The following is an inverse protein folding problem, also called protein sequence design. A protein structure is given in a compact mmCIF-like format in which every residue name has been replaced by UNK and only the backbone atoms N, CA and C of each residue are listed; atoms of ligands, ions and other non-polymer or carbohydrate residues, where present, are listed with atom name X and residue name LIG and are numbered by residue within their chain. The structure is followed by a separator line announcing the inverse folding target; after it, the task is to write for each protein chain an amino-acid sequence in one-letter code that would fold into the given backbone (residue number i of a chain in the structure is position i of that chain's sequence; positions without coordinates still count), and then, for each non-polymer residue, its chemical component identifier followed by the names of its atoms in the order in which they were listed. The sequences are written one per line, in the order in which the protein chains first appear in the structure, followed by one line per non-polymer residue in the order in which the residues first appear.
data_IF_486150527795
#
_entry.id   IF_486150527795
#
_cell.length_a   1.000
_cell.length_b   1.000
_cell.length_c   1.000
_cell.angle_alpha   90.00
_cell.angle_beta   90.00
_cell.angle_gamma   90.00
#
_symmetry.space_group_name_H-M   'P 1'
#
loop_
_entity.id
_entity.type
_entity.pdbx_description
1 polymer ?
#
# COMPACT_ATOMS: atom_id res chain seq x y z
N UNK A 1 -6.46 -20.59 -0.13
CA UNK A 1 -6.79 -19.49 -0.93
C UNK A 1 -6.00 -19.18 -1.81
N UNK A 2 -6.36 -19.34 -3.37
CA UNK A 2 -5.81 -19.54 -4.31
C UNK A 2 -5.19 -18.03 -4.79
N UNK A 3 -4.16 -16.98 -3.71
CA UNK A 3 -3.96 -15.92 -3.75
C UNK A 3 -2.53 -15.63 -4.73
N UNK A 4 -2.04 -16.52 -5.13
CA UNK A 4 -0.62 -16.50 -6.09
C UNK A 4 -0.95 -16.71 -7.21
N UNK A 5 -2.61 -17.85 -7.53
CA UNK A 5 -2.89 -17.82 -8.80
C UNK A 5 -3.71 -16.32 -9.29
N UNK A 6 -4.33 -15.72 -8.49
CA UNK A 6 -5.56 -14.92 -8.64
C UNK A 6 -4.82 -13.36 -8.74
N UNK A 7 -3.68 -13.25 -8.23
CA UNK A 7 -3.00 -11.90 -8.00
C UNK A 7 -2.00 -11.13 -9.34
N UNK A 8 -1.83 -12.33 -10.17
CA UNK A 8 -1.83 -11.86 -11.47
C UNK A 8 -2.42 -10.79 -12.78
N UNK A 9 -3.89 -11.36 -11.95
CA UNK A 9 -5.29 -10.81 -12.65
C UNK A 9 -5.59 -9.49 -12.04
N UNK A 10 -5.15 -9.22 -10.23
CA UNK A 10 -5.08 -7.72 -9.78
C UNK A 10 -4.62 -6.95 -10.51
N UNK A 11 -3.13 -7.10 -10.46
CA UNK A 11 -1.99 -6.27 -11.23
C UNK A 11 -2.20 -6.25 -12.17
N UNK A 12 -2.74 -6.47 -13.20
CA UNK A 12 -3.38 -6.27 -14.45
C UNK A 12 -4.41 -5.42 -14.49
N UNK A 13 -5.84 -5.39 -13.86
CA UNK A 13 -6.56 -4.88 -13.61
C UNK A 13 -6.51 -3.54 -12.77
N UNK A 14 -5.28 -3.66 -11.82
CA UNK A 14 -4.34 -2.56 -11.38
C UNK A 14 -3.82 -1.31 -12.22
N UNK A 15 -3.34 -2.03 -13.52
CA UNK A 15 -2.49 -1.42 -14.53
C UNK A 15 -3.57 -0.80 -15.83
N UNK A 16 -4.77 -1.65 -15.92
CA UNK A 16 -5.94 -1.17 -16.80
C UNK A 16 -6.64 0.21 -15.99
N UNK A 17 -6.58 0.52 -15.13
CA UNK A 17 -7.52 1.45 -14.60
C UNK A 17 -8.49 1.06 -13.60
N UNK A 18 -9.20 -0.24 -13.72
CA UNK A 18 -10.28 -0.79 -13.25
C UNK A 18 -10.41 -0.82 -11.88
N UNK A 19 -9.31 -0.78 -11.39
CA UNK A 19 -8.87 -1.11 -9.56
C UNK A 19 -8.10 0.32 -9.73
N UNK A 20 -8.57 1.88 -8.63
CA UNK A 20 -7.73 2.85 -7.94
C UNK A 20 -7.27 2.06 -6.61
N UNK A 21 -5.59 1.73 -6.85
CA UNK A 21 -5.08 1.51 -5.40
C UNK A 21 -4.36 3.06 -4.52
N UNK A 22 -4.11 3.23 -5.35
CA UNK A 22 -3.25 4.57 -5.05
C UNK A 22 -4.13 5.61 -4.00
N UNK A 23 -5.46 6.00 -4.07
CA UNK A 23 -6.20 6.87 -3.35
C UNK A 23 -5.77 5.81 -1.89
N UNK A 24 -5.80 4.72 -1.72
CA UNK A 24 -5.41 4.14 0.28
C UNK A 24 -3.84 4.83 0.10
N UNK A 25 -3.18 4.91 -0.69
CA UNK A 25 -2.08 5.37 -0.15
C UNK A 25 -2.15 6.96 0.46
N UNK A 26 -1.66 6.83 1.75
CA UNK A 26 -1.87 8.06 2.51
C UNK A 26 -0.15 8.56 2.92
N UNK A 27 0.63 7.77 3.06
CA UNK A 27 1.71 8.39 3.70
C UNK A 27 2.57 7.35 2.61
N UNK A 28 3.86 8.20 2.24
CA UNK A 28 4.84 7.42 1.02
C UNK A 28 5.99 8.36 2.02
N UNK A 29 7.07 7.26 2.88
CA UNK A 29 8.21 7.73 3.57
C UNK A 29 9.56 6.84 3.34
N UNK A 30 10.62 7.41 3.58
CA UNK A 30 11.77 6.62 3.43
C UNK A 30 11.90 5.59 4.06
N UNK A 31 12.37 4.17 4.15
CA UNK A 31 12.30 3.27 4.94
C UNK A 31 13.02 3.12 6.16
N UNK A 32 14.01 4.18 6.80
CA UNK A 32 15.21 4.91 7.21
C UNK A 32 13.67 5.49 8.69
N UNK A 33 12.42 5.34 8.36
CA UNK A 33 11.50 6.32 8.97
C UNK A 33 10.70 4.89 9.21
N UNK A 34 10.95 3.89 9.21
CA UNK A 34 9.85 2.84 9.71
C UNK A 34 8.74 2.70 10.58
N UNK A 35 9.90 3.41 12.17
CA UNK A 35 9.55 3.95 13.70
C UNK A 35 8.02 4.92 13.43
N UNK A 36 8.56 5.71 12.04
CA UNK A 36 7.12 6.62 12.38
C UNK A 36 5.86 6.48 11.25
N UNK A 37 6.36 5.67 10.67
CA UNK A 37 5.26 4.68 9.76
C UNK A 37 4.33 4.17 10.73
N UNK A 38 4.82 3.20 11.45
CA UNK A 38 4.39 2.27 13.06
C UNK A 38 3.47 3.84 14.03
N UNK A 39 3.80 4.62 14.12
CA UNK A 39 3.47 5.70 15.03
C UNK A 39 1.96 6.14 14.13
N UNK A 40 2.11 6.42 12.89
CA UNK A 40 1.12 6.71 12.25
C UNK A 40 -0.02 6.12 12.09
N UNK A 41 0.52 4.87 12.33
CA UNK A 41 -0.62 3.32 11.70
C UNK A 41 -1.25 3.19 13.00
N UNK A 42 -0.48 3.59 14.21
CA UNK A 42 -0.79 2.78 15.92
C UNK A 42 -2.04 4.41 16.17
N UNK A 43 -1.76 5.63 15.84
CA UNK A 43 -2.34 6.69 16.36
C UNK A 43 -3.58 6.66 14.99
N UNK A 44 -4.00 5.90 14.36
CA UNK A 44 -5.63 5.92 13.39
C UNK A 44 -4.77 7.03 12.65
N UNK A 45 -3.70 7.07 12.04
CA UNK A 45 -3.60 8.82 10.95
C UNK A 45 -2.93 7.83 9.63
N UNK A 46 -3.13 6.88 9.59
CA UNK A 46 -2.75 5.95 8.31
C UNK A 46 -3.58 4.80 7.92
N UNK A 47 -3.97 5.06 6.67
CA UNK A 47 -4.79 4.02 5.85
C UNK A 47 -3.73 2.99 5.03
N UNK A 48 -2.47 3.49 4.47
CA UNK A 48 -1.78 2.84 4.13
C UNK A 48 -0.58 3.65 4.09
N UNK A 49 0.70 3.04 4.91
CA UNK A 49 2.04 3.97 4.59
C UNK A 49 2.75 2.70 3.65
N UNK A 50 3.49 3.63 2.44
CA UNK A 50 4.53 2.83 1.37
C UNK A 50 5.66 3.14 2.03
N UNK A 51 6.47 2.62 2.24
CA UNK A 51 8.36 2.72 2.28
C UNK A 51 8.82 2.19 1.53
N UNK A 52 9.58 3.72 0.83
CA UNK A 52 10.73 3.18 -0.16
C UNK A 52 12.08 3.04 0.04
N UNK A 53 13.29 2.35 -0.61
CA UNK A 53 14.91 1.88 -0.30
C UNK A 53 15.64 2.91 -0.38
#
# INVERSE_FOLDING_TARGET
VKGRTELPGYVERYMNGEINIDDFITHDLPFDQINEAFELLHAGKSIRTVLHY
#
